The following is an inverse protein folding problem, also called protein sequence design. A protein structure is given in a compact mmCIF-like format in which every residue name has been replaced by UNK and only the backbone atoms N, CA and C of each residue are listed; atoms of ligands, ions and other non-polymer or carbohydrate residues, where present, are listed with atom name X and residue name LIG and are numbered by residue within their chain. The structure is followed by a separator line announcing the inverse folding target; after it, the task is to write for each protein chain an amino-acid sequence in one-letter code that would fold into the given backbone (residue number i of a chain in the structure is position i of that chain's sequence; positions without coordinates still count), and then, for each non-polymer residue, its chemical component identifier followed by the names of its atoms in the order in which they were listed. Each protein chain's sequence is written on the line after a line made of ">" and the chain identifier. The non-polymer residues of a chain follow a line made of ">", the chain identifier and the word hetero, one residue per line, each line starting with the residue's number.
data_IF_759878599833
#
_entry.id   IF_759878599833
#
_cell.length_a   1.000
_cell.length_b   1.000
_cell.length_c   1.000
_cell.angle_alpha   90.00
_cell.angle_beta   90.00
_cell.angle_gamma   90.00
#
_symmetry.space_group_name_H-M   'P 1'
#
loop_
_entity.id
_entity.type
_entity.pdbx_description
1 polymer ?
#
# COMPACT_ATOMS: atom_id res chain seq x y z
N UNK A 1 13.42 3.10 17.00
CA UNK A 1 13.01 4.20 16.64
C UNK A 1 11.23 3.80 16.85
N UNK A 2 10.41 4.62 17.04
CA UNK A 2 9.23 4.81 17.38
C UNK A 2 8.45 5.87 16.30
N UNK A 3 7.47 5.33 15.67
CA UNK A 3 6.58 5.76 14.75
C UNK A 3 5.59 7.16 15.63
N UNK A 4 5.77 8.65 15.26
CA UNK A 4 4.57 9.26 15.61
C UNK A 4 3.31 9.11 14.93
N UNK A 5 2.01 8.81 15.09
CA UNK A 5 0.84 9.05 14.28
C UNK A 5 0.33 10.36 14.52
N UNK A 6 -0.31 10.52 13.34
CA UNK A 6 -1.26 11.85 13.56
C UNK A 6 -1.70 11.96 14.31
N UNK A 7 -2.29 13.43 14.67
CA UNK A 7 -3.15 13.42 15.79
C UNK A 7 -4.66 13.48 15.56
N UNK A 8 -4.97 13.65 14.53
CA UNK A 8 -6.11 13.88 14.03
C UNK A 8 -7.12 12.62 14.55
N UNK A 9 -8.56 12.44 14.56
CA UNK A 9 -9.17 11.13 14.89
C UNK A 9 -9.88 10.60 13.12
N UNK A 10 -9.35 11.41 12.66
CA UNK A 10 -10.17 10.49 10.86
C UNK A 10 -8.61 10.12 10.29
N UNK A 11 -7.03 10.62 10.45
CA UNK A 11 -6.25 10.25 10.32
C UNK A 11 -5.92 8.95 11.01
N UNK A 12 -6.09 8.53 12.38
CA UNK A 12 -6.15 7.56 12.90
C UNK A 12 -7.42 6.23 12.49
N UNK A 13 -8.13 6.69 12.10
CA UNK A 13 -9.21 5.86 11.70
C UNK A 13 -8.88 5.65 10.32
N UNK A 14 -8.45 6.45 9.38
CA UNK A 14 -8.09 6.06 8.48
C UNK A 14 -6.84 5.14 8.15
N UNK A 15 -5.75 5.42 9.28
CA UNK A 15 -4.77 4.53 9.15
C UNK A 15 -5.44 3.29 9.73
N UNK A 16 -6.66 2.90 10.66
CA UNK A 16 -7.05 1.81 10.89
C UNK A 16 -7.22 0.97 10.00
N UNK A 17 -8.20 1.51 9.20
CA UNK A 17 -8.70 1.11 7.74
C UNK A 17 -7.65 0.89 6.56
N UNK A 18 -6.25 1.58 6.35
CA UNK A 18 -5.50 0.93 5.61
C UNK A 18 -4.86 -0.10 5.52
N UNK A 19 -4.16 -0.26 7.49
CA UNK A 19 -3.76 -1.60 7.83
C UNK A 19 -4.54 -2.68 8.06
N UNK A 20 -5.61 -2.42 8.32
CA UNK A 20 -6.34 -3.76 8.22
C UNK A 20 -6.58 -4.63 6.58
N UNK A 21 -6.68 -3.12 5.62
CA UNK A 21 -6.57 -3.79 4.13
C UNK A 21 -5.75 -4.64 3.57
N UNK A 22 -4.10 -3.90 4.66
CA UNK A 22 -2.99 -4.76 4.37
C UNK A 22 -2.70 -5.62 4.65
N UNK A 23 -3.49 -6.20 5.82
CA UNK A 23 -3.29 -7.55 6.77
C UNK A 23 -4.33 -8.66 5.45
N UNK A 24 -5.16 -7.82 5.42
CA UNK A 24 -6.55 -8.87 4.38
C UNK A 24 -5.45 -9.31 3.02
N UNK A 25 -4.50 -7.64 2.72
CA UNK A 25 -4.49 -8.50 1.15
C UNK A 25 -3.32 -9.06 0.68
N UNK A 26 -2.15 -9.26 1.98
CA UNK A 26 -0.97 -10.10 2.28
C UNK A 26 -1.32 -10.73 2.61
N UNK A 27 -2.36 -11.25 3.12
CA UNK A 27 -2.95 -12.99 3.80
C UNK A 27 -3.19 -13.38 2.34
N UNK A 28 -4.00 -12.49 1.72
CA UNK A 28 -4.51 -13.28 0.22
C UNK A 28 -3.35 -13.70 -0.58
N UNK A 29 -2.00 -12.66 -0.53
CA UNK A 29 -0.95 -13.23 -1.41
C UNK A 29 -0.39 -14.42 -0.94
N UNK A 30 -0.51 -14.49 0.56
CA UNK A 30 0.38 -15.38 0.99
C UNK A 30 -0.57 -16.77 0.53
N UNK A 31 -1.38 -16.83 0.86
CA UNK A 31 -2.49 -17.73 0.21
C UNK A 31 -2.42 -18.18 -1.27
N UNK A 32 -2.13 -17.36 -1.71
CA UNK A 32 -1.82 -17.41 -3.31
C UNK A 32 -0.35 -18.58 -3.67
N UNK A 33 0.83 -17.74 -2.65
CA UNK A 33 2.04 -18.80 -2.76
C UNK A 33 2.06 -20.32 -1.95
N UNK A 34 0.89 -20.43 -1.72
CA UNK A 34 0.95 -21.80 -1.27
C UNK A 34 -0.23 -22.59 -1.73
N UNK A 35 -1.20 -21.91 -2.44
CA UNK A 35 -1.12 -22.69 -3.85
C UNK A 35 -0.81 -22.94 -4.82
N UNK A 36 0.65 -21.93 -5.20
CA UNK A 36 1.85 -22.41 -5.95
C UNK A 36 2.54 -23.49 -5.69
N UNK A 37 2.63 -23.46 -4.62
CA UNK A 37 3.63 -24.50 -3.33
C UNK A 37 5.13 -24.12 -2.70
N UNK A 38 4.58 -22.01 -2.83
CA UNK A 38 5.82 -21.54 -1.79
C UNK A 38 5.33 -22.34 -0.69
N UNK A 39 6.46 -21.71 0.04
CA UNK A 39 6.32 -21.68 1.59
C UNK A 39 6.88 -20.45 2.43
N UNK A 40 7.49 -19.48 1.31
CA UNK A 40 7.84 -18.29 1.68
C UNK A 40 6.50 -16.90 2.21
N UNK A 41 6.55 -16.49 2.57
CA UNK A 41 5.73 -15.21 3.06
C UNK A 41 6.58 -13.94 2.66
N UNK A 42 5.21 -12.86 2.78
CA UNK A 42 5.80 -11.45 2.50
C UNK A 42 6.49 -10.89 3.85
N UNK A 43 7.94 -10.59 3.88
CA UNK A 43 8.08 -10.04 4.97
C UNK A 43 7.81 -8.97 5.23
N UNK A 44 7.44 -8.75 6.69
CA UNK A 44 7.76 -7.15 7.20
C UNK A 44 8.71 -6.35 7.00
N UNK A 45 8.64 -5.06 6.98
CA UNK A 45 9.80 -3.89 6.88
C UNK A 45 9.38 -2.29 7.68
N UNK A 46 9.59 -2.02 8.71
CA UNK A 46 8.80 -0.92 9.29
C UNK A 46 10.32 0.49 8.43
N UNK A 47 9.31 1.60 8.05
CA UNK A 47 10.32 2.64 7.62
C UNK A 47 9.76 4.06 8.43
N UNK A 48 10.87 5.13 8.69
CA UNK A 48 10.46 6.27 9.13
C UNK A 48 10.78 6.77 8.94
N UNK A 49 9.73 8.24 8.88
CA UNK A 49 10.42 9.70 8.11
C UNK A 49 10.27 10.34 9.04
N UNK A 50 11.55 11.01 9.04
CA UNK A 50 12.58 11.84 9.62
C UNK A 50 12.56 11.39 11.06
N UNK A 51 13.58 10.42 11.04
CA UNK A 51 13.26 9.39 12.10
C UNK A 51 11.66 8.73 12.94
N UNK A 52 10.78 9.18 12.17
CA UNK A 52 10.09 8.75 12.96
C UNK A 52 8.62 9.65 13.33
N UNK A 53 9.41 11.17 13.39
CA UNK A 53 8.62 12.37 13.93
C UNK A 53 7.21 12.82 12.99
N UNK A 54 7.73 12.64 12.00
CA UNK A 54 6.56 12.89 10.74
C UNK A 54 5.80 11.70 10.30
N UNK A 55 6.05 10.21 11.09
CA UNK A 55 5.24 8.99 11.06
C UNK A 55 6.26 8.09 10.08
N UNK A 56 5.91 6.95 9.10
CA UNK A 56 6.20 6.40 8.30
C UNK A 56 5.40 5.68 8.15
N UNK A 57 5.80 3.73 7.85
CA UNK A 57 5.39 3.11 7.26
C UNK A 57 5.80 1.45 7.94
N UNK A 58 4.64 0.37 7.51
CA UNK A 58 5.12 -0.65 7.44
C UNK A 58 4.92 -1.14 5.90
N UNK A 59 5.34 -1.65 5.55
CA UNK A 59 5.75 -2.85 3.83
C UNK A 59 5.88 -3.84 4.06
N UNK A 60 5.33 -5.01 3.77
CA UNK A 60 5.41 -6.15 3.51
C UNK A 60 6.08 -6.34 1.70
N UNK A 61 7.19 -7.38 1.77
CA UNK A 61 7.55 -7.51 0.21
C UNK A 61 7.60 -8.82 0.30
N UNK A 62 7.39 -9.58 -0.85
CA UNK A 62 7.97 -10.41 -1.57
C UNK A 62 9.78 -11.06 -1.96
N UNK A 63 10.07 -11.74 -0.67
CA UNK A 63 11.67 -11.81 -1.17
C UNK A 63 11.63 -12.99 -1.71
N UNK A 64 11.32 -13.43 -2.87
CA UNK A 64 11.71 -14.79 -4.50
C UNK A 64 11.23 -14.22 -5.08
N UNK A 65 12.15 -14.53 -6.35
CA UNK A 65 11.27 -15.10 -7.43
C UNK A 65 10.32 -16.08 -7.98
N UNK A 66 10.11 -16.61 -7.68
CA UNK A 66 9.16 -17.69 -7.61
C UNK A 66 8.04 -17.37 -8.60
N UNK A 67 7.08 -16.90 -7.59
CA UNK A 67 5.40 -16.32 -8.03
C UNK A 67 5.64 -14.81 -8.16
N UNK A 68 6.14 -14.33 -7.80
CA UNK A 68 6.34 -12.93 -7.41
C UNK A 68 7.85 -12.72 -7.96
N UNK A 69 7.46 -11.64 -9.39
CA UNK A 69 8.74 -10.93 -9.33
C UNK A 69 9.21 -10.11 -8.57
N UNK A 70 8.06 -9.05 -8.17
CA UNK A 70 8.27 -8.47 -7.12
C UNK A 70 6.71 -7.87 -6.80
N UNK A 71 6.80 -8.23 -5.58
CA UNK A 71 5.43 -8.16 -4.93
C UNK A 71 5.84 -7.11 -3.23
N UNK A 72 5.18 -5.70 -3.48
CA UNK A 72 4.61 -5.16 -1.87
C UNK A 72 3.61 -4.34 -1.61
N UNK A 73 3.20 -4.36 -0.59
CA UNK A 73 1.98 -4.39 0.15
C UNK A 73 2.09 -2.94 1.15
N UNK A 74 2.12 -2.03 1.18
CA UNK A 74 3.02 -0.72 1.84
C UNK A 74 1.62 0.26 2.35
N UNK A 75 1.79 0.50 4.13
CA UNK A 75 1.17 1.27 4.36
C UNK A 75 1.58 2.34 4.83
N UNK A 76 1.77 3.52 4.56
CA UNK A 76 2.13 4.90 5.18
C UNK A 76 1.20 5.57 5.98
N UNK A 77 1.85 6.67 6.72
CA UNK A 77 1.25 7.37 7.21
C UNK A 77 2.07 8.53 7.48
N UNK A 78 2.16 9.92 7.32
CA UNK A 78 2.77 11.03 7.41
C UNK A 78 1.91 12.20 7.77
N UNK A 79 2.48 12.91 8.38
CA UNK A 79 1.92 14.33 8.71
C UNK A 79 2.46 15.22 9.71
N UNK A 80 2.11 16.76 9.25
CA UNK A 80 2.90 17.87 9.66
C UNK A 80 2.23 18.51 10.97
N UNK A 81 1.89 18.27 11.91
CA UNK A 81 0.79 18.58 12.99
C UNK A 81 1.93 19.92 13.81
N UNK A 82 2.86 19.64 14.08
CA UNK A 82 3.89 20.34 14.26
C UNK A 82 4.34 21.12 13.41
N UNK A 83 4.42 21.28 12.49
CA UNK A 83 5.02 22.55 11.30
C UNK A 83 3.48 23.35 10.62
N UNK A 84 3.49 24.43 11.20
CA UNK A 84 2.21 25.20 10.75
C UNK A 84 2.46 25.97 9.10
N UNK A 85 3.36 25.97 8.70
CA UNK A 85 3.97 26.64 7.23
C UNK A 85 3.49 25.20 6.14
N UNK A 86 3.05 24.20 6.57
CA UNK A 86 2.49 23.28 6.22
C UNK A 86 1.04 23.13 5.91
N UNK A 87 0.84 22.94 4.55
CA UNK A 87 -0.56 22.74 3.86
C UNK A 87 -1.33 21.50 4.21
N UNK A 88 -0.47 20.87 4.13
CA UNK A 88 -1.29 19.24 4.78
C UNK A 88 -0.63 18.75 6.34
N UNK A 89 -1.80 18.75 6.50
CA UNK A 89 -1.68 17.96 7.83
C UNK A 89 -1.47 16.71 7.91
N UNK A 90 -2.13 15.71 7.42
CA UNK A 90 -1.62 13.91 7.33
C UNK A 90 -2.16 13.76 6.07
N UNK A 91 -1.28 12.42 5.82
CA UNK A 91 -2.15 11.62 4.27
C UNK A 91 -1.77 10.25 4.88
N UNK A 92 -2.52 9.42 4.87
CA UNK A 92 -2.07 7.81 5.08
C UNK A 92 -2.42 6.91 3.74
N UNK A 93 -2.15 6.18 3.44
CA UNK A 93 -2.13 5.21 1.92
C UNK A 93 -1.58 3.95 2.21
N UNK A 94 -2.80 3.47 1.38
CA UNK A 94 -1.93 1.72 1.22
C UNK A 94 -1.79 2.17 -0.29
N UNK A 95 -0.58 1.65 -0.61
CA UNK A 95 -0.05 1.64 -1.94
C UNK A 95 0.47 0.39 -2.06
N UNK A 96 0.19 -0.45 -3.36
CA UNK A 96 0.37 -2.17 -3.71
C UNK A 96 0.86 -1.95 -5.04
N UNK A 97 1.98 -2.81 -5.05
CA UNK A 97 2.53 -2.56 -6.41
C UNK A 97 2.66 -4.54 -6.32
N UNK A 98 2.11 -5.11 -7.38
CA UNK A 98 1.98 -6.62 -7.60
C UNK A 98 2.98 -7.30 -9.34
N UNK A 99 3.69 -7.61 -8.94
CA UNK A 99 4.56 -7.74 -10.62
C UNK A 99 4.57 -9.65 -10.03
N UNK A 100 3.84 -10.50 -11.15
CA UNK A 100 4.03 -11.57 -12.01
C UNK A 100 5.81 -11.71 -12.22
N UNK A 101 6.21 -13.17 -11.90
CA UNK A 101 7.60 -13.70 -11.74
C UNK A 101 7.00 -14.12 -13.52
N UNK A 102 5.80 -14.49 -13.98
CA UNK A 102 5.31 -14.85 -15.17
C UNK A 102 4.52 -13.46 -16.25
N UNK A 103 5.48 -12.94 -17.01
CA UNK A 103 5.40 -12.17 -18.14
C UNK A 103 3.55 -11.74 -18.61
N UNK A 104 2.97 -13.51 -18.55
CA UNK A 104 1.66 -13.32 -19.54
C UNK A 104 0.70 -13.16 -18.64
N UNK A 105 1.36 -12.67 -16.93
CA UNK A 105 0.18 -12.43 -16.03
C UNK A 105 0.48 -10.98 -16.20
N UNK A 106 -0.49 -10.29 -16.50
CA UNK A 106 -0.52 -8.81 -16.25
C UNK A 106 -0.20 -7.96 -14.39
N UNK A 107 1.18 -7.55 -14.41
CA UNK A 107 0.94 -6.48 -12.95
C UNK A 107 -0.23 -5.75 -12.69
N UNK A 108 -0.48 -5.60 -11.14
CA UNK A 108 -1.58 -4.93 -10.88
C UNK A 108 -0.81 -3.53 -9.88
N UNK A 109 -1.41 -2.19 -9.49
CA UNK A 109 -1.28 -1.16 -8.91
C UNK A 109 -1.99 -0.84 -8.27
N UNK A 110 -2.11 -0.96 -6.68
CA UNK A 110 -3.58 -0.49 -6.43
C UNK A 110 -3.24 0.78 -5.33
N UNK A 111 -3.66 2.13 -5.25
CA UNK A 111 -3.31 3.17 -4.11
C UNK A 111 -4.81 3.12 -3.60
N UNK A 112 -5.27 3.27 -2.39
CA UNK A 112 -6.30 3.72 -1.39
C UNK A 112 -5.32 4.97 -0.34
N UNK A 113 -5.96 6.10 -0.28
CA UNK A 113 -5.35 7.34 0.30
C UNK A 113 -6.70 8.35 0.92
N UNK A 114 -6.44 8.35 2.00
CA UNK A 114 -7.18 9.55 2.53
C UNK A 114 -5.71 10.71 3.28
N UNK A 115 -6.27 11.86 2.40
CA UNK A 115 -5.32 12.99 2.87
C UNK A 115 -5.98 14.67 3.46
N UNK A 116 -5.74 14.82 4.71
CA UNK A 116 -6.05 15.72 5.04
C UNK A 116 -5.68 16.99 4.56
N UNK A 117 -6.20 18.34 4.51
CA UNK A 117 -5.03 19.32 4.45
C UNK A 117 -5.90 20.59 5.77
N UNK A 118 -4.83 21.18 5.98
CA UNK A 118 -5.12 21.84 7.71
C UNK A 118 -6.38 22.99 7.10
N UNK A 119 -6.46 23.24 6.48
CA UNK A 119 -7.47 24.52 5.87
C UNK A 119 -9.04 23.97 5.47
N UNK A 120 -9.06 22.75 4.91
CA UNK A 120 -10.11 21.88 3.89
C UNK A 120 -10.48 21.01 4.79
N UNK A 121 -11.76 20.34 4.49
CA UNK A 121 -12.08 18.56 4.74
C UNK A 121 -11.41 17.62 4.19
N UNK A 122 -10.48 16.74 4.47
CA UNK A 122 -10.30 15.44 3.97
C UNK A 122 -10.97 14.78 3.04
N UNK A 123 -10.04 13.71 1.81
CA UNK A 123 -10.68 12.83 1.35
C UNK A 123 -10.43 11.49 0.94
N UNK A 124 -10.70 10.90 0.20
CA UNK A 124 -10.35 9.43 0.04
C UNK A 124 -9.88 9.71 -1.46
N UNK A 125 -9.22 9.14 -1.50
CA UNK A 125 -8.88 8.69 -3.32
C UNK A 125 -8.34 7.23 -3.76
N UNK A 126 -9.02 6.96 -4.49
CA UNK A 126 -8.69 5.30 -4.66
C UNK A 126 -8.64 5.34 -6.47
N UNK A 127 -7.55 4.60 -6.67
CA UNK A 127 -6.57 4.03 -8.23
C UNK A 127 -6.36 2.62 -8.00
N UNK A 128 -6.56 2.26 -8.93
CA UNK A 128 -5.87 0.51 -9.37
C UNK A 128 -5.80 1.03 -11.39
N UNK A 129 -5.15 0.03 -11.38
CA UNK A 129 -4.51 -0.25 -13.18
C UNK A 129 -3.90 -1.24 -13.13
N UNK A 130 -4.24 -2.17 -14.41
CA UNK A 130 -3.91 -3.60 -14.77
C UNK A 130 -2.84 -3.01 -15.60
N UNK A 131 -1.37 -3.68 -15.83
CA UNK A 131 -0.56 -3.37 -16.68
C UNK A 131 0.18 -4.67 -17.33
N UNK A 132 0.12 -5.23 -18.50
CA UNK A 132 0.24 -6.01 -18.73
C UNK A 132 1.27 -5.87 -19.49
N UNK A 133 2.58 -6.71 -19.22
CA UNK A 133 3.91 -6.77 -20.01
C UNK A 133 3.96 -6.96 -21.48
N UNK A 134 3.08 -8.40 -21.48
CA UNK A 134 2.54 -8.77 -22.65
C UNK A 134 1.14 -8.44 -22.72
N UNK A 135 0.54 -7.82 -24.47
CA UNK A 135 -0.92 -7.71 -24.43
C UNK A 135 -1.90 -8.91 -24.08
N UNK A 136 -2.71 -8.68 -23.40
CA UNK A 136 -3.84 -9.17 -22.62
C UNK A 136 -5.21 -8.63 -22.78
N UNK A 137 -6.02 -8.55 -24.32
CA UNK A 137 -7.26 -8.27 -23.96
C UNK A 137 -8.10 -8.91 -23.32
N UNK A 138 -7.72 -10.13 -23.16
CA UNK A 138 -8.91 -10.84 -22.13
C UNK A 138 -8.87 -10.27 -20.64
N UNK A 139 -7.60 -10.40 -20.31
CA UNK A 139 -7.66 -9.98 -18.84
C UNK A 139 -7.80 -7.75 -18.72
N UNK A 140 -7.50 -7.28 -19.64
CA UNK A 140 -8.08 -5.67 -19.82
C UNK A 140 -9.73 -5.69 -19.65
N UNK A 141 -9.88 -6.58 -20.36
CA UNK A 141 -11.55 -6.72 -20.93
C UNK A 141 -12.46 -6.70 -19.32
N UNK A 142 -11.60 -7.89 -18.63
CA UNK A 142 -12.15 -8.28 -17.09
C UNK A 142 -11.64 -7.12 -16.26
N UNK A 143 -10.52 -6.63 -16.60
CA UNK A 143 -10.36 -5.54 -15.04
C UNK A 143 -11.42 -4.41 -15.70
N UNK A 144 -11.55 -3.73 -17.09
CA UNK A 144 -12.66 -2.29 -17.14
C UNK A 144 -13.83 -3.00 -17.26
N UNK A 145 -14.65 -4.31 -16.83
CA UNK A 145 -15.91 -4.04 -16.69
C UNK A 145 -16.55 -4.16 -14.99
#
# INVERSE_FOLDING_TARGET
>A
MKRIFAASATAKEANAIVEHLQLYFVERLNALNREFGETRTFDAVEWYRDGGRHGGGLRYMATDDSLFNRGSVNVSQVHYDDDAEKKLGSATALSTIIHSFNPLVPSIHMHISWTEMKSTKGYWRIMADLNPAIENKSATQQFTA
#
